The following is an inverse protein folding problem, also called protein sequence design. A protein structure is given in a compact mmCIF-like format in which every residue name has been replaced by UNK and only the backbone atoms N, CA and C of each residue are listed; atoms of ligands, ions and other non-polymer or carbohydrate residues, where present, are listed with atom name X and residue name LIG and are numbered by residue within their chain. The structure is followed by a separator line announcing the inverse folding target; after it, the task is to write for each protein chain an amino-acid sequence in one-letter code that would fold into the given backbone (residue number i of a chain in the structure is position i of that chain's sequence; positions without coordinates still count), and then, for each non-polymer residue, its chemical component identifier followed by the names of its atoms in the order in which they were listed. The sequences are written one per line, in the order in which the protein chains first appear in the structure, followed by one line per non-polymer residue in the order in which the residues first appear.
data_IF_569763473233
#
_entry.id   IF_569763473233
#
_cell.length_a   1.000
_cell.length_b   1.000
_cell.length_c   1.000
_cell.angle_alpha   90.00
_cell.angle_beta   90.00
_cell.angle_gamma   90.00
#
_symmetry.space_group_name_H-M   'P 1'
#
loop_
_entity.id
_entity.type
_entity.pdbx_description
1 polymer ?
#
# COMPACT_ATOMS: atom_id res chain seq x y z
N UNK A 1 -12.07 17.21 72.07
CA UNK A 1 -13.01 17.44 71.52
C UNK A 1 -13.60 17.32 70.31
N UNK A 2 -15.15 16.56 70.07
CA UNK A 2 -15.69 16.24 68.99
C UNK A 2 -15.20 15.13 67.85
N UNK A 3 -15.87 14.63 68.04
CA UNK A 3 -17.03 14.28 67.28
C UNK A 3 -16.49 13.49 66.05
N UNK A 4 -16.88 11.96 65.64
CA UNK A 4 -18.00 11.62 65.47
C UNK A 4 -18.62 12.11 63.66
N UNK A 5 -18.86 11.32 62.80
CA UNK A 5 -19.62 9.92 62.34
C UNK A 5 -19.91 9.95 61.45
N UNK A 6 -19.25 8.45 60.59
CA UNK A 6 -20.68 8.13 59.14
C UNK A 6 -20.35 8.63 57.58
N UNK A 7 -20.27 7.93 56.49
CA UNK A 7 -20.73 6.75 55.94
C UNK A 7 -21.08 6.80 55.16
N UNK A 8 -21.13 4.81 54.71
CA UNK A 8 -22.09 3.90 53.88
C UNK A 8 -21.96 4.32 52.39
N UNK A 9 -21.54 3.25 51.47
CA UNK A 9 -21.80 2.72 50.30
C UNK A 9 -23.06 3.16 50.07
N UNK A 10 -23.12 3.45 48.94
CA UNK A 10 -24.62 3.36 48.12
C UNK A 10 -24.61 2.40 46.64
N UNK A 11 -25.67 2.22 46.82
CA UNK A 11 -26.52 1.18 45.85
C UNK A 11 -26.38 0.95 45.06
N UNK A 12 -26.39 -0.35 43.53
CA UNK A 12 -26.86 -0.76 42.90
C UNK A 12 -28.23 -0.40 42.23
N UNK A 13 -28.61 0.42 41.36
CA UNK A 13 -29.98 0.34 40.16
C UNK A 13 -29.81 0.30 38.67
N UNK A 14 -29.96 -0.45 37.87
CA UNK A 14 -29.80 -0.77 36.67
C UNK A 14 -31.66 -0.68 36.41
N UNK A 15 -31.59 -0.37 35.04
CA UNK A 15 -32.80 0.75 34.18
C UNK A 15 -34.07 0.47 33.75
N UNK A 16 -35.16 1.81 34.15
CA UNK A 16 -36.18 1.61 33.15
C UNK A 16 -36.29 2.23 31.66
N UNK A 17 -36.67 1.09 30.64
CA UNK A 17 -36.76 1.44 29.03
C UNK A 17 -38.48 1.80 28.93
N UNK A 18 -37.99 2.67 27.58
CA UNK A 18 -39.22 3.08 26.87
C UNK A 18 -38.63 4.51 26.18
N UNK A 19 -38.01 4.66 24.67
CA UNK A 19 -39.39 4.55 23.82
C UNK A 19 -38.50 4.22 22.54
N UNK A 20 -39.45 3.27 22.02
CA UNK A 20 -39.67 3.04 20.37
C UNK A 20 -40.35 3.47 19.62
N UNK A 21 -40.18 4.47 18.38
CA UNK A 21 -41.21 4.13 17.30
C UNK A 21 -40.27 4.39 15.60
N UNK A 22 -40.74 3.48 14.73
CA UNK A 22 -40.63 3.12 13.94
C UNK A 22 -41.66 3.83 12.67
N UNK A 23 -41.18 4.14 11.66
CA UNK A 23 -41.71 4.13 10.24
C UNK A 23 -42.92 3.61 10.06
N UNK A 24 -43.35 4.60 9.11
CA UNK A 24 -44.19 3.72 7.97
C UNK A 24 -43.65 4.53 6.49
N UNK A 25 -43.98 2.95 5.30
CA UNK A 25 -44.15 3.09 4.50
C UNK A 25 -44.69 3.36 3.19
N UNK A 26 -44.03 3.88 1.53
CA UNK A 26 -45.07 4.90 0.88
C UNK A 26 -45.94 4.17 0.14
N UNK A 27 -46.72 4.93 -0.80
CA UNK A 27 -47.12 4.23 -2.04
C UNK A 27 -47.04 5.23 -3.26
N UNK A 28 -47.07 4.63 -4.24
CA UNK A 28 -46.11 4.92 -5.47
C UNK A 28 -47.38 5.78 -6.56
N UNK A 29 -47.17 6.50 -7.46
CA UNK A 29 -47.95 6.80 -8.46
C UNK A 29 -47.03 7.31 -9.80
N UNK A 30 -46.39 6.65 -10.63
CA UNK A 30 -45.54 6.67 -12.38
C UNK A 30 -46.91 8.07 -13.20
N UNK A 31 -46.55 8.18 -14.71
CA UNK A 31 -45.54 8.87 -15.12
C UNK A 31 -46.06 10.15 -15.95
N UNK A 32 -44.91 10.67 -16.15
CA UNK A 32 -45.12 12.26 -17.23
C UNK A 32 -44.04 11.78 -18.23
N UNK A 33 -45.03 11.48 -19.72
CA UNK A 33 -44.09 11.06 -21.21
C UNK A 33 -43.80 12.74 -21.95
N UNK A 34 -42.46 12.30 -22.53
CA UNK A 34 -42.35 13.31 -23.64
C UNK A 34 -42.60 14.71 -24.10
N UNK A 35 -41.98 15.35 -24.54
CA UNK A 35 -41.42 16.37 -25.79
C UNK A 35 -40.38 15.94 -26.24
N UNK A 36 -40.34 15.21 -27.16
CA UNK A 36 -39.30 15.02 -28.31
C UNK A 36 -39.75 16.21 -29.02
N UNK A 37 -38.55 17.55 -29.37
CA UNK A 37 -38.24 18.16 -30.58
C UNK A 37 -37.04 17.58 -31.31
N UNK A 38 -37.70 17.15 -32.26
CA UNK A 38 -36.93 16.40 -33.22
C UNK A 38 -36.55 17.99 -33.88
N UNK A 39 -35.19 18.18 -34.86
CA UNK A 39 -34.64 19.52 -35.87
C UNK A 39 -34.18 18.06 -36.61
N UNK A 40 -34.89 17.45 -37.58
CA UNK A 40 -34.04 17.32 -38.91
C UNK A 40 -33.06 18.28 -39.65
N UNK A 41 -31.90 18.11 -39.67
CA UNK A 41 -31.10 18.68 -40.76
C UNK A 41 -30.44 17.94 -41.44
N UNK A 42 -31.01 17.32 -42.94
CA UNK A 42 -31.37 16.93 -44.41
C UNK A 42 -29.64 18.52 -44.74
N UNK A 43 -28.55 17.97 -44.83
CA UNK A 43 -27.89 18.57 -45.86
C UNK A 43 -26.66 17.75 -47.08
N UNK A 44 -27.28 17.63 -48.39
CA UNK A 44 -26.53 17.06 -49.48
C UNK A 44 -25.30 16.73 -49.46
N UNK A 45 -24.72 15.32 -49.98
CA UNK A 45 -23.52 14.90 -50.89
C UNK A 45 -23.19 16.25 -51.27
N UNK A 46 -21.53 15.95 -51.14
CA UNK A 46 -20.95 16.28 -52.37
C UNK A 46 -19.66 15.56 -52.36
N UNK A 47 -19.28 14.41 -53.44
CA UNK A 47 -18.59 13.92 -53.64
C UNK A 47 -17.56 14.86 -54.64
N UNK A 48 -16.24 15.24 -54.42
CA UNK A 48 -15.39 15.15 -54.84
C UNK A 48 -13.77 14.55 -54.62
N UNK A 49 -13.78 13.72 -55.74
CA UNK A 49 -12.68 12.96 -56.29
C UNK A 49 -11.47 13.73 -56.80
N UNK A 50 -10.37 14.37 -56.76
CA UNK A 50 -9.12 14.39 -56.91
C UNK A 50 -8.14 13.73 -56.43
N UNK A 51 -7.86 13.15 -57.34
CA UNK A 51 -6.69 12.33 -57.62
C UNK A 51 -5.24 13.25 -57.88
N UNK A 52 -4.40 13.44 -57.01
CA UNK A 52 -3.21 14.23 -57.57
C UNK A 52 -1.97 12.77 -56.91
N UNK A 53 -1.33 12.72 -58.58
CA UNK A 53 -0.21 11.87 -58.38
C UNK A 53 1.00 13.24 -58.07
N UNK A 54 1.61 13.32 -57.04
CA UNK A 54 3.12 14.27 -57.04
C UNK A 54 4.15 13.16 -56.49
N UNK A 55 5.34 12.42 -57.75
CA UNK A 55 6.39 11.95 -57.44
C UNK A 55 7.43 12.96 -56.72
N UNK A 56 7.77 13.28 -55.63
CA UNK A 56 8.69 13.80 -55.51
C UNK A 56 9.87 13.01 -54.32
N UNK A 57 11.15 12.61 -55.59
CA UNK A 57 12.63 11.46 -55.40
C UNK A 57 12.96 12.79 -54.29
N UNK A 58 13.36 12.45 -53.06
CA UNK A 58 14.79 12.79 -52.70
C UNK A 58 15.48 11.91 -51.52
N UNK A 59 16.00 11.40 -52.32
CA UNK A 59 17.29 10.84 -51.55
C UNK A 59 18.45 11.41 -50.44
N UNK A 60 17.93 10.82 -49.40
CA UNK A 60 18.80 11.18 -48.60
C UNK A 60 19.17 9.89 -47.46
N UNK A 61 20.31 9.44 -48.06
CA UNK A 61 21.10 8.26 -47.03
C UNK A 61 22.11 8.69 -45.91
N UNK A 62 21.72 7.76 -44.84
CA UNK A 62 22.60 8.19 -43.90
C UNK A 62 22.57 6.83 -43.13
N UNK A 63 23.10 5.84 -42.74
CA UNK A 63 23.35 4.86 -42.19
C UNK A 63 23.53 5.13 -41.06
N UNK A 64 22.45 4.98 -40.02
CA UNK A 64 22.88 4.90 -38.00
C UNK A 64 22.57 3.18 -38.17
N UNK A 65 23.89 2.40 -37.77
CA UNK A 65 23.51 1.34 -37.22
C UNK A 65 23.71 1.41 -36.04
N UNK A 66 22.54 1.20 -35.21
CA UNK A 66 22.43 1.37 -33.45
C UNK A 66 22.36 -0.54 -33.51
N UNK A 67 23.53 -0.84 -33.24
CA UNK A 67 23.77 -1.77 -32.55
C UNK A 67 23.25 -1.80 -31.33
N UNK A 68 21.93 -2.19 -30.80
CA UNK A 68 21.22 -2.39 -30.10
C UNK A 68 21.50 -3.66 -29.05
N UNK A 69 23.03 -3.56 -28.49
CA UNK A 69 23.39 -4.95 -27.90
C UNK A 69 22.05 -4.77 -26.65
N UNK A 70 21.10 -5.64 -27.46
CA UNK A 70 20.22 -5.99 -26.29
C UNK A 70 20.53 -7.09 -25.76
N UNK A 71 21.53 -6.94 -24.61
CA UNK A 71 21.79 -8.29 -23.60
C UNK A 71 20.43 -8.65 -22.98
N UNK A 72 19.34 -9.32 -23.74
CA UNK A 72 18.94 -10.18 -23.24
C UNK A 72 19.28 -11.62 -22.83
N UNK A 73 19.48 -11.35 -20.92
CA UNK A 73 19.61 -12.19 -20.36
C UNK A 73 19.08 -13.20 -20.56
N UNK A 74 19.50 -14.48 -20.78
CA UNK A 74 18.91 -15.99 -21.38
C UNK A 74 18.06 -15.77 -19.69
N UNK A 75 17.09 -16.38 -20.03
CA UNK A 75 16.01 -16.77 -18.56
C UNK A 75 16.52 -17.86 -17.72
N UNK A 76 17.35 -17.32 -16.38
CA UNK A 76 17.47 -18.69 -15.91
C UNK A 76 16.67 -19.21 -15.39
N UNK A 77 16.61 -20.15 -15.94
CA UNK A 77 15.56 -21.65 -15.51
C UNK A 77 16.08 -22.10 -14.12
N UNK A 78 14.70 -21.33 -13.36
CA UNK A 78 14.77 -21.52 -11.76
C UNK A 78 15.26 -20.71 -10.90
N UNK A 79 15.14 -19.22 -11.00
CA UNK A 79 15.05 -18.03 -10.30
C UNK A 79 13.81 -18.22 -9.50
N UNK A 80 14.26 -17.89 -7.90
CA UNK A 80 12.80 -17.29 -6.58
C UNK A 80 11.89 -16.57 -7.08
N UNK A 81 10.56 -16.63 -7.30
CA UNK A 81 9.83 -15.29 -7.54
C UNK A 81 8.77 -15.61 -6.36
N UNK A 82 9.01 -14.21 -6.20
CA UNK A 82 8.33 -13.79 -5.11
C UNK A 82 7.27 -12.96 -5.09
N UNK A 83 5.47 -13.55 -5.23
CA UNK A 83 4.55 -12.39 -6.04
C UNK A 83 3.47 -12.01 -4.64
N UNK A 84 2.75 -10.47 -4.73
CA UNK A 84 2.27 -9.86 -3.63
C UNK A 84 0.96 -9.81 -4.61
N UNK A 85 -0.43 -10.11 -4.58
CA UNK A 85 -1.60 -9.59 -4.47
C UNK A 85 -2.57 -8.83 -3.94
N UNK A 86 -1.85 -7.58 -3.61
CA UNK A 86 -3.11 -6.53 -2.97
C UNK A 86 -4.39 -6.45 -3.90
N UNK A 87 -5.43 -7.06 -3.80
CA UNK A 87 -6.98 -6.98 -4.38
C UNK A 87 -7.62 -5.98 -3.53
N UNK A 88 -7.26 -5.33 -2.00
CA UNK A 88 -8.21 -4.60 -1.68
C UNK A 88 -7.39 -3.40 -0.86
N UNK A 89 -6.02 -3.73 -0.60
CA UNK A 89 -5.26 -3.04 -0.18
C UNK A 89 -3.34 -3.45 0.20
N UNK A 90 -2.75 -2.40 0.64
CA UNK A 90 -1.33 -2.90 0.94
C UNK A 90 -0.78 -1.98 1.68
N UNK A 91 -0.96 -2.52 3.16
CA UNK A 91 -0.07 -1.48 4.45
C UNK A 91 1.23 -1.73 4.56
N UNK A 92 1.97 -1.44 5.63
CA UNK A 92 3.10 -1.97 5.90
C UNK A 92 3.24 -3.02 6.88
N UNK A 93 2.12 -3.39 8.39
CA UNK A 93 1.78 -4.57 8.78
C UNK A 93 1.37 -5.27 7.89
N UNK A 94 0.88 -5.50 6.56
CA UNK A 94 0.14 -6.33 5.87
C UNK A 94 1.28 -7.28 5.30
N UNK A 95 2.12 -6.03 4.47
CA UNK A 95 3.68 -6.70 4.02
C UNK A 95 4.39 -7.26 5.00
N UNK A 96 4.70 -6.70 6.58
CA UNK A 96 5.33 -7.22 7.62
C UNK A 96 4.55 -8.84 7.99
N UNK A 97 2.90 -9.06 7.81
CA UNK A 97 2.44 -10.01 8.17
C UNK A 97 2.62 -11.35 7.39
N UNK A 98 2.63 -10.85 6.36
CA UNK A 98 2.80 -11.59 5.19
C UNK A 98 3.92 -12.56 4.88
N UNK A 99 5.15 -11.47 4.50
CA UNK A 99 6.77 -11.82 4.36
C UNK A 99 6.65 -12.77 5.82
N UNK A 100 6.83 -12.33 6.95
CA UNK A 100 7.17 -13.67 8.30
C UNK A 100 6.68 -14.48 8.05
N UNK A 101 5.36 -14.68 7.71
CA UNK A 101 4.24 -15.59 7.80
C UNK A 101 5.48 -16.98 6.34
N UNK A 102 4.92 -16.05 5.62
CA UNK A 102 5.97 -16.68 3.97
C UNK A 102 7.47 -17.17 4.61
N UNK A 103 8.43 -16.45 5.48
CA UNK A 103 9.14 -16.95 5.65
C UNK A 103 9.16 -18.14 7.13
N UNK A 104 8.26 -18.01 7.76
CA UNK A 104 7.69 -18.87 8.70
C UNK A 104 7.99 -18.88 9.96
N UNK A 105 8.25 -17.80 10.04
CA UNK A 105 8.73 -16.98 11.60
C UNK A 105 7.29 -16.84 12.76
N UNK A 106 7.65 -17.21 13.76
CA UNK A 106 6.63 -16.26 14.66
C UNK A 106 6.88 -15.04 15.09
N UNK A 107 5.97 -14.70 15.95
CA UNK A 107 6.47 -13.22 17.13
C UNK A 107 7.19 -13.15 17.50
N UNK A 108 8.36 -14.05 18.39
CA UNK A 108 9.47 -14.23 19.13
C UNK A 108 10.60 -13.74 18.22
N UNK A 109 10.80 -14.74 16.84
CA UNK A 109 11.34 -14.27 15.50
C UNK A 109 11.56 -12.61 15.06
N UNK A 110 10.13 -12.21 15.05
CA UNK A 110 9.69 -10.70 14.71
C UNK A 110 10.42 -10.09 15.82
N UNK A 111 10.48 -10.07 17.22
CA UNK A 111 10.80 -9.34 18.15
C UNK A 111 12.63 -9.55 18.02
N UNK A 112 13.13 -10.48 17.88
CA UNK A 112 14.43 -10.84 17.89
C UNK A 112 14.80 -9.58 16.47
N UNK A 113 13.74 -10.29 15.43
CA UNK A 113 14.41 -8.92 14.54
C UNK A 113 14.13 -7.85 14.62
N UNK A 114 13.20 -6.83 15.20
CA UNK A 114 12.66 -5.78 15.92
C UNK A 114 14.25 -5.25 16.66
N UNK A 115 14.98 -6.16 17.44
CA UNK A 115 15.73 -5.54 18.54
C UNK A 115 17.11 -5.51 17.51
N UNK A 116 17.07 -6.08 16.29
CA UNK A 116 18.56 -5.85 15.19
C UNK A 116 18.57 -4.15 15.38
N UNK A 117 17.82 -3.37 15.22
CA UNK A 117 17.64 -1.95 15.24
C UNK A 117 18.14 -0.83 16.41
N UNK A 118 18.45 -1.83 17.38
CA UNK A 118 18.79 -1.07 18.18
C UNK A 118 18.25 -0.10 19.38
N UNK A 119 16.52 -0.42 19.40
CA UNK A 119 16.06 0.57 19.85
C UNK A 119 15.05 -0.13 21.24
N UNK A 120 15.51 0.17 22.32
CA UNK A 120 14.35 -0.57 23.13
C UNK A 120 13.12 -0.32 23.29
N UNK A 121 12.61 0.54 22.63
CA UNK A 121 11.37 0.99 22.72
C UNK A 121 10.32 -0.58 21.47
N UNK A 122 11.17 -1.05 20.91
CA UNK A 122 10.75 -1.78 19.32
C UNK A 122 10.81 -3.41 20.12
N UNK A 123 11.27 -3.79 21.70
CA UNK A 123 11.38 -4.62 21.72
C UNK A 123 9.53 -5.27 22.78
N UNK A 124 9.47 -6.40 22.32
CA UNK A 124 7.96 -6.80 22.81
C UNK A 124 7.08 -6.05 21.60
N UNK A 125 7.17 -5.41 20.63
CA UNK A 125 6.17 -4.71 20.20
C UNK A 125 5.28 -5.36 19.29
N UNK A 126 6.32 -6.15 18.65
CA UNK A 126 5.68 -6.82 17.34
C UNK A 126 4.75 -8.34 17.61
N UNK A 127 3.47 -8.42 16.63
CA UNK A 127 3.08 -9.48 17.36
C UNK A 127 2.08 -10.60 15.94
N UNK A 128 2.57 -11.51 15.36
CA UNK A 128 1.82 -12.21 14.57
C UNK A 128 0.63 -12.45 15.26
N UNK A 129 -0.27 -12.55 14.43
CA UNK A 129 -1.77 -13.08 15.00
C UNK A 129 -2.61 -14.06 13.87
N UNK A 130 -3.31 -14.78 14.09
CA UNK A 130 -4.42 -15.47 13.36
C UNK A 130 -5.35 -14.81 13.25
N UNK A 131 -5.95 -14.51 11.89
CA UNK A 131 -6.84 -12.99 11.38
C UNK A 131 -7.69 -14.17 10.44
N UNK A 132 -9.28 -13.40 11.06
CA UNK A 132 -10.34 -14.21 9.69
C UNK A 132 -10.56 -13.24 9.26
N UNK A 133 -10.98 -12.82 8.11
CA UNK A 133 -12.02 -11.80 7.36
C UNK A 133 -13.34 -12.84 6.21
N UNK A 134 -14.37 -12.45 6.49
CA UNK A 134 -15.16 -13.51 5.86
C UNK A 134 -14.99 -14.93 5.76
N UNK A 135 -14.80 -15.13 7.02
CA UNK A 135 -14.18 -16.63 7.14
C UNK A 135 -13.30 -17.29 6.45
N UNK A 136 -12.36 -16.41 6.02
CA UNK A 136 -10.89 -16.70 5.26
C UNK A 136 -9.70 -16.47 6.03
N UNK A 137 -8.99 -18.26 6.47
CA UNK A 137 -8.46 -17.57 7.13
C UNK A 137 -6.86 -17.06 6.93
N UNK A 138 -6.06 -16.38 7.60
CA UNK A 138 -4.86 -15.50 7.24
C UNK A 138 -4.32 -14.51 8.53
N UNK A 139 -3.21 -13.91 8.16
CA UNK A 139 -2.66 -13.77 9.30
C UNK A 139 -2.54 -12.00 9.23
N UNK A 140 -2.84 -11.82 10.69
CA UNK A 140 -2.37 -10.30 10.59
C UNK A 140 -0.88 -9.42 11.33
N UNK A 141 -0.68 -8.61 11.72
CA UNK A 141 0.61 -8.11 12.28
C UNK A 141 -0.40 -6.62 13.67
N UNK A 142 0.17 -7.02 14.28
CA UNK A 142 -0.08 -6.14 15.26
C UNK A 142 1.73 -5.56 16.34
N UNK A 143 1.66 -4.17 15.87
CA UNK A 143 2.60 -3.42 16.32
C UNK A 143 1.93 -2.71 16.87
N UNK A 144 2.94 -2.98 18.48
CA UNK A 144 2.05 -2.32 19.77
C UNK A 144 3.09 -1.06 20.41
N UNK A 145 3.04 0.38 20.20
CA UNK A 145 4.59 1.14 20.52
C UNK A 145 3.46 2.29 21.06
N UNK A 146 4.36 2.76 22.03
CA UNK A 146 3.95 4.17 22.60
C UNK A 146 3.80 5.15 21.10
N UNK A 147 2.70 5.83 21.75
CA UNK A 147 2.05 7.13 20.83
C UNK A 147 3.06 7.89 20.93
N UNK A 148 4.47 8.22 20.21
CA UNK A 148 5.36 8.89 20.32
C UNK A 148 4.98 10.42 18.77
N UNK A 149 4.86 11.59 19.50
CA UNK A 149 4.82 12.59 18.10
C UNK A 149 6.36 12.96 18.07
N UNK A 150 7.16 12.51 17.42
CA UNK A 150 8.83 12.06 17.11
C UNK A 150 8.73 12.83 16.10
N UNK A 151 9.19 14.13 15.46
CA UNK A 151 9.40 14.33 14.35
C UNK A 151 10.59 14.42 13.80
N UNK A 152 10.55 13.33 13.56
CA UNK A 152 12.41 13.05 12.80
C UNK A 152 12.04 12.96 11.28
N UNK A 153 13.11 14.02 11.04
CA UNK A 153 13.62 13.70 9.60
C UNK A 153 14.45 12.76 8.77
N UNK A 154 14.74 12.70 7.43
CA UNK A 154 15.17 11.86 6.87
C UNK A 154 16.54 11.27 7.47
N UNK A 155 17.58 12.39 7.85
CA UNK A 155 18.91 12.09 8.16
C UNK A 155 18.70 11.78 9.85
N UNK A 156 17.51 11.81 10.52
CA UNK A 156 17.21 10.87 11.67
C UNK A 156 17.20 9.48 11.44
N UNK A 157 16.02 9.54 10.86
CA UNK A 157 15.90 7.91 10.23
C UNK A 157 17.36 7.17 9.77
N UNK A 158 17.67 7.49 8.58
CA UNK A 158 18.93 7.07 8.53
C UNK A 158 20.06 6.57 9.37
N UNK A 159 20.28 7.61 10.27
CA UNK A 159 21.34 7.28 11.69
C UNK A 159 20.56 6.04 12.25
N UNK A 160 19.55 6.32 12.78
CA UNK A 160 18.88 4.61 13.16
C UNK A 160 19.56 3.67 12.60
N UNK A 161 18.57 3.55 11.28
CA UNK A 161 18.99 2.48 10.57
C UNK A 161 20.70 2.15 10.12
N UNK A 162 21.57 2.57 10.11
CA UNK A 162 22.77 2.82 9.93
C UNK A 162 23.20 2.46 11.57
N UNK A 163 23.03 2.92 12.50
CA UNK A 163 23.33 2.17 13.81
C UNK A 163 22.84 1.02 13.89
N UNK A 164 22.04 0.65 13.96
CA UNK A 164 21.20 -0.73 14.21
C UNK A 164 22.07 -2.26 13.45
N UNK A 165 21.87 -3.23 13.88
CA UNK A 165 22.35 -4.40 13.38
C UNK A 165 22.34 -5.34 12.48
N UNK A 166 20.91 -4.63 11.59
CA UNK A 166 20.45 -5.14 10.31
C UNK A 166 21.26 -5.81 9.33
N UNK A 167 21.62 -6.54 8.60
CA UNK A 167 22.66 -6.68 7.54
C UNK A 167 22.55 -5.52 6.24
N UNK A 168 23.56 -5.23 6.13
CA UNK A 168 23.60 -4.13 4.82
C UNK A 168 22.59 -4.06 3.41
N UNK A 169 22.70 -5.49 3.15
CA UNK A 169 21.90 -5.69 2.22
C UNK A 169 19.92 -5.63 2.42
N UNK A 170 19.82 -5.22 3.87
CA UNK A 170 18.57 -4.88 4.53
C UNK A 170 18.29 -3.22 5.14
N UNK A 171 19.92 -2.61 5.00
CA UNK A 171 19.79 -1.47 5.27
C UNK A 171 19.53 -0.47 3.88
N UNK A 172 20.19 -0.77 3.10
CA UNK A 172 20.34 0.08 1.74
C UNK A 172 18.66 0.16 1.17
N UNK A 173 18.16 -0.96 1.05
CA UNK A 173 16.58 -0.85 0.62
C UNK A 173 15.66 0.00 1.56
N UNK A 174 15.92 -0.55 3.02
CA UNK A 174 15.03 0.72 3.86
C UNK A 174 15.43 2.29 3.75
N UNK A 175 16.23 2.61 3.52
CA UNK A 175 17.25 3.92 3.34
C UNK A 175 16.91 3.93 2.20
N UNK A 176 16.84 3.50 1.20
CA UNK A 176 15.88 3.75 -0.28
C UNK A 176 14.64 3.91 0.06
N UNK A 177 13.73 3.59 0.73
CA UNK A 177 12.45 3.36 0.55
C UNK A 177 12.24 4.62 1.30
N UNK A 178 12.66 5.26 2.27
CA UNK A 178 12.52 6.56 3.40
C UNK A 178 13.28 7.99 2.22
N UNK A 179 14.25 7.41 1.67
CA UNK A 179 14.31 8.74 0.66
C UNK A 179 13.18 8.76 -0.27
N UNK A 180 12.84 7.66 -0.81
CA UNK A 180 11.69 7.94 -1.91
C UNK A 180 10.45 8.54 -1.06
N UNK A 181 9.65 8.49 0.19
CA UNK A 181 9.00 9.05 1.47
C UNK A 181 9.42 10.50 1.08
N UNK A 182 10.53 10.81 1.77
CA UNK A 182 10.98 12.39 2.05
C UNK A 182 11.07 12.80 0.24
N UNK A 183 11.60 12.41 -0.53
CA UNK A 183 11.10 13.14 -2.13
C UNK A 183 9.71 13.73 -2.36
N UNK A 184 9.01 12.49 -2.10
CA UNK A 184 7.12 12.57 -2.23
C UNK A 184 6.97 13.87 -1.62
N UNK A 185 7.27 13.97 -0.11
CA UNK A 185 6.62 14.76 0.96
C UNK A 185 7.32 15.88 0.72
N UNK A 186 8.31 16.13 0.11
CA UNK A 186 9.10 17.30 0.14
C UNK A 186 8.67 17.85 -0.96
N UNK A 187 8.12 17.20 -2.33
CA UNK A 187 7.51 17.72 -3.38
C UNK A 187 5.63 18.38 -2.99
N UNK A 188 5.64 17.50 -2.30
CA UNK A 188 3.94 17.95 -1.50
C UNK A 188 3.88 19.05 -1.04
N UNK A 189 5.27 19.54 -0.13
CA UNK A 189 5.32 20.43 0.67
C UNK A 189 6.36 21.87 -0.24
N UNK A 190 6.68 21.48 -1.25
CA UNK A 190 7.58 22.55 -2.06
C UNK A 190 8.53 23.12 -1.24
N UNK A 191 9.21 21.62 -0.63
CA UNK A 191 10.72 21.95 0.08
C UNK A 191 11.68 20.74 -0.29
N UNK A 192 12.97 21.17 -0.44
CA UNK A 192 14.28 19.95 -0.10
C UNK A 192 13.68 18.90 0.45
N UNK A 193 13.74 17.55 -0.16
CA UNK A 193 13.65 16.48 0.48
C UNK A 193 14.62 16.09 2.36
N UNK A 194 15.35 16.57 2.07
CA UNK A 194 16.33 16.68 3.47
C UNK A 194 15.70 17.41 4.54
N UNK A 195 15.07 18.74 4.08
CA UNK A 195 14.15 19.85 5.08
C UNK A 195 13.23 18.67 5.50
N UNK A 196 12.39 17.97 5.09
CA UNK A 196 11.07 17.27 5.54
C UNK A 196 10.95 16.77 6.96
N UNK A 197 10.00 17.45 7.63
CA UNK A 197 9.95 16.32 8.70
C UNK A 197 8.52 15.30 8.47
N UNK A 198 9.04 14.29 8.62
CA UNK A 198 7.84 13.08 8.58
C UNK A 198 6.86 13.29 9.74
N UNK A 199 5.58 13.76 9.34
CA UNK A 199 4.06 13.74 10.58
C UNK A 199 3.71 12.42 10.27
N UNK A 200 3.79 11.55 9.42
CA UNK A 200 3.27 9.92 9.54
C UNK A 200 4.12 9.03 9.43
N UNK A 201 4.97 9.01 8.47
CA UNK A 201 5.97 8.06 8.05
C UNK A 201 7.53 7.87 9.16
N UNK A 202 7.66 9.07 10.14
CA UNK A 202 8.71 9.64 10.72
C UNK A 202 8.05 8.88 11.94
N UNK A 203 7.10 8.46 12.37
CA UNK A 203 7.03 7.41 13.13
C UNK A 203 7.59 5.94 13.62
N UNK A 204 7.67 5.57 14.90
CA UNK A 204 7.95 4.35 15.19
C UNK A 204 8.02 3.20 14.38
N UNK A 205 6.95 3.38 14.15
CA UNK A 205 5.86 2.21 13.97
C UNK A 205 5.93 1.75 12.16
N UNK A 206 6.48 3.16 11.70
CA UNK A 206 6.48 3.07 10.06
C UNK A 206 8.06 2.68 9.65
N UNK A 207 8.93 3.05 10.85
CA UNK A 207 10.69 3.19 10.76
C UNK A 207 10.42 1.11 10.95
N UNK A 208 9.81 0.84 12.33
CA UNK A 208 9.85 -1.05 12.45
C UNK A 208 8.84 -1.38 11.16
N UNK A 209 8.09 -1.35 10.35
CA UNK A 209 7.79 -2.12 9.21
C UNK A 209 8.70 -1.84 7.57
N UNK A 210 8.69 -0.95 7.51
CA UNK A 210 9.85 -0.44 6.99
C UNK A 210 11.07 -1.50 6.44
N UNK A 211 11.96 -1.48 7.86
CA UNK A 211 13.09 -2.19 7.99
C UNK A 211 12.68 -4.05 8.49
N UNK A 212 11.96 -3.96 8.77
CA UNK A 212 11.22 -5.66 9.19
C UNK A 212 11.26 -6.21 7.88
N UNK A 213 10.44 -5.22 6.85
CA UNK A 213 9.79 -6.04 5.32
C UNK A 213 11.36 -6.14 4.60
N UNK A 214 11.79 -4.82 4.60
CA UNK A 214 13.52 -5.15 4.30
C UNK A 214 14.48 -6.29 4.63
N UNK A 215 14.28 -6.83 6.14
CA UNK A 215 15.19 -7.89 6.59
C UNK A 215 14.42 -9.33 5.84
N UNK A 216 13.06 -9.32 5.98
CA UNK A 216 12.11 -10.09 6.04
C UNK A 216 12.93 -10.71 3.93
N UNK A 217 12.28 -9.54 3.22
CA UNK A 217 12.94 -9.60 2.43
C UNK A 217 14.42 -10.79 1.50
N UNK A 218 15.12 -9.81 1.96
CA UNK A 218 16.33 -10.28 2.21
C UNK A 218 16.70 -11.67 2.63
N UNK A 219 15.89 -12.24 3.51
CA UNK A 219 15.79 -13.55 4.20
C UNK A 219 15.40 -14.52 3.04
N UNK A 220 14.15 -14.01 2.84
CA UNK A 220 13.40 -15.05 1.33
C UNK A 220 14.08 -14.81 0.22
N UNK A 221 15.32 -13.56 -0.43
CA UNK A 221 15.84 -13.80 -1.66
C UNK A 221 15.24 -14.58 -2.60
N UNK A 222 14.23 -13.29 -3.07
CA UNK A 222 14.12 -13.63 -4.30
C UNK A 222 14.55 -12.99 -5.42
N UNK A 223 14.88 -13.26 -6.64
CA UNK A 223 15.33 -12.93 -7.95
C UNK A 223 14.26 -12.39 -8.30
N UNK A 224 13.25 -12.04 -8.41
CA UNK A 224 11.50 -11.60 -8.97
C UNK A 224 10.75 -11.01 -7.56
N UNK A 225 10.74 -10.09 -7.70
CA UNK A 225 9.55 -9.73 -6.81
C UNK A 225 7.94 -9.15 -8.15
N UNK A 226 6.96 -9.61 -7.98
CA UNK A 226 5.97 -9.33 -9.10
C UNK A 226 4.49 -8.62 -7.90
N UNK A 227 3.99 -7.64 -8.19
CA UNK A 227 2.97 -6.62 -7.82
C UNK A 227 1.27 -6.67 -8.68
N UNK A 228 0.60 -6.82 -8.63
CA UNK A 228 -0.12 -6.41 -8.89
C UNK A 228 -0.57 -4.80 -9.22
N UNK A 229 -1.56 -4.35 -10.13
CA UNK A 229 -1.89 -2.86 -10.25
C UNK A 229 -2.95 -2.97 -9.29
N UNK A 230 -1.58 -1.53 -8.65
CA UNK A 230 -2.75 -1.23 -6.96
C UNK A 230 -4.10 -0.42 -6.82
N UNK A 231 -4.28 -1.25 -6.08
CA UNK A 231 -6.29 -0.76 -6.06
C UNK A 231 -6.06 0.55 -5.74
N UNK A 232 -7.08 1.08 -6.10
CA UNK A 232 -7.34 3.40 -5.94
C UNK A 232 -8.60 3.30 -5.43
N UNK A 233 -9.15 3.24 -4.01
CA UNK A 233 -10.75 4.11 -3.78
C UNK A 233 -10.54 5.62 -3.68
N UNK A 234 -12.37 5.93 -3.88
CA UNK A 234 -12.39 7.20 -3.91
C UNK A 234 -13.00 7.45 -2.37
N UNK A 235 -13.17 8.60 -1.75
CA UNK A 235 -13.26 8.87 -0.18
C UNK A 235 -12.44 10.11 0.03
N UNK A 236 -12.09 10.07 1.68
CA UNK A 236 -11.43 10.80 2.29
C UNK A 236 -10.12 9.95 3.47
N UNK A 237 -9.15 10.58 3.75
CA UNK A 237 -7.68 10.24 4.55
C UNK A 237 -8.33 11.57 5.28
N UNK A 238 -8.19 10.93 7.17
CA UNK A 238 -7.37 11.50 7.95
C UNK A 238 -6.28 11.53 8.35
N UNK A 239 -5.41 12.96 7.83
CA UNK A 239 -4.28 12.79 8.23
C UNK A 239 -3.77 13.80 9.58
N UNK A 240 -2.27 14.16 9.07
CA UNK A 240 -1.84 15.11 9.97
C UNK A 240 -2.24 16.83 9.15
N UNK A 241 -2.50 16.75 8.12
CA UNK A 241 -3.03 17.93 7.38
C UNK A 241 -4.93 17.88 6.98
N UNK A 242 -5.31 16.79 8.22
CA UNK A 242 -6.77 17.45 8.27
C UNK A 242 -7.40 16.37 7.36
N UNK A 243 -8.62 16.43 6.62
CA UNK A 243 -9.35 15.79 5.72
C UNK A 243 -8.47 16.22 4.26
N UNK A 244 -8.08 14.62 3.51
CA UNK A 244 -7.59 15.01 2.24
C UNK A 244 -8.45 14.01 1.12
N UNK A 245 -8.43 14.30 0.61
CA UNK A 245 -8.93 13.04 -0.78
C UNK A 245 -8.14 11.97 -0.69
N UNK A 246 -8.89 10.94 -1.03
CA UNK A 246 -8.16 9.52 -1.18
C UNK A 246 -8.04 9.32 -2.81
N UNK A 247 -6.70 9.43 -3.57
CA UNK A 247 -5.10 9.05 -2.49
C UNK A 247 -4.84 9.80 -1.84
N UNK A 248 -4.22 10.31 -0.66
CA UNK A 248 -3.68 11.84 -0.69
C UNK A 248 -2.25 12.36 -0.76
N UNK A 249 -2.32 13.04 -0.84
CA UNK A 249 -1.23 14.26 -1.86
C UNK A 249 0.40 13.33 -1.51
N UNK A 250 0.82 13.02 -0.42
CA UNK A 250 2.32 12.31 -0.86
C UNK A 250 2.57 10.80 -1.42
N UNK A 251 0.83 9.97 -1.46
CA UNK A 251 0.80 8.92 -2.39
C UNK A 251 0.49 9.11 -3.80
N UNK A 252 -0.14 10.16 -3.93
CA UNK A 252 0.13 10.50 -5.75
C UNK A 252 1.14 10.73 -6.44
N UNK A 253 1.95 11.16 -5.93
CA UNK A 253 3.03 11.54 -6.34
C UNK A 253 4.40 9.82 -5.96
N UNK A 254 4.05 9.23 -4.94
CA UNK A 254 4.39 7.77 -5.25
C UNK A 254 3.54 6.69 -6.02
N UNK A 255 2.42 7.14 -6.71
CA UNK A 255 2.06 6.55 -7.64
C UNK A 255 2.47 6.48 -9.32
N UNK A 256 3.66 7.61 -9.29
CA UNK A 256 4.00 8.04 -10.73
C UNK A 256 4.33 6.73 -11.04
N UNK A 257 4.18 6.93 -12.32
CA UNK A 257 4.88 5.30 -13.04
C UNK A 257 4.64 4.22 -12.69
N UNK A 258 3.60 4.12 -11.32
CA UNK A 258 2.76 2.49 -11.06
C UNK A 258 1.31 2.07 -11.18
N UNK A 259 1.24 1.04 -12.09
CA UNK A 259 0.24 0.49 -12.67
C UNK A 259 -0.83 0.81 -11.30
N UNK A 260 -1.80 1.38 -11.72
CA UNK A 260 -3.43 1.19 -10.87
C UNK A 260 -4.47 1.16 -11.30
N UNK A 261 -5.34 0.31 -10.54
CA UNK A 261 -7.04 0.22 -10.83
C UNK A 261 -7.56 0.38 -9.86
N UNK A 262 -9.14 0.51 -10.23
CA UNK A 262 -10.26 1.26 -9.65
C UNK A 262 -10.60 0.10 -8.66
N UNK A 263 -10.93 0.39 -7.28
CA UNK A 263 -11.30 -0.08 -6.20
C UNK A 263 -12.85 0.14 -5.89
N UNK A 264 -13.61 -1.03 -5.74
CA UNK A 264 -15.03 -0.23 -5.12
C UNK A 264 -15.36 -0.09 -3.80
N UNK A 265 -14.26 0.83 -2.69
CA UNK A 265 -14.01 0.99 -1.39
C UNK A 265 -14.01 2.22 -1.19
N UNK A 266 -13.75 2.62 -0.08
CA UNK A 266 -13.01 4.18 0.30
C UNK A 266 -12.18 4.08 1.10
N UNK A 267 -11.54 5.63 0.84
CA UNK A 267 -10.59 6.00 2.24
C UNK A 267 -9.28 5.27 1.37
N UNK A 268 -8.29 5.64 2.19
CA UNK A 268 -6.92 5.35 2.06
C UNK A 268 -7.29 3.24 1.81
N UNK A 269 -6.30 2.51 0.72
CA UNK A 269 -6.23 1.25 0.10
C UNK A 269 -4.55 0.70 0.21
N UNK A 270 -3.69 2.01 -0.02
CA UNK A 270 -2.47 1.58 -0.48
C UNK A 270 -1.54 2.57 0.77
N UNK A 271 -1.02 2.09 1.48
CA UNK A 271 -0.02 3.12 2.44
C UNK A 271 0.77 3.63 1.77
N UNK A 272 1.87 4.98 2.15
CA UNK A 272 2.42 5.44 1.44
C UNK A 272 4.12 4.60 1.56
N UNK A 273 3.93 4.06 2.49
CA UNK A 273 5.00 3.03 3.05
C UNK A 273 4.99 1.97 2.27
N UNK A 274 3.56 1.45 2.00
CA UNK A 274 3.53 0.24 0.92
C UNK A 274 4.12 0.66 -0.12
N UNK A 275 4.10 1.62 -0.75
CA UNK A 275 4.30 1.71 -2.34
C UNK A 275 5.63 2.33 -1.91
N UNK A 276 6.54 2.87 -1.02
CA UNK A 276 7.88 3.27 -1.16
C UNK A 276 8.54 1.83 -1.02
N UNK A 277 8.34 0.61 -0.20
CA UNK A 277 9.23 -0.65 0.09
C UNK A 277 8.62 -1.33 -1.54
N UNK A 278 7.30 -1.13 -2.14
CA UNK A 278 7.61 -1.54 -3.51
C UNK A 278 8.49 -1.18 -4.48
N UNK A 279 8.56 -0.06 -4.90
CA UNK A 279 9.33 0.73 -5.21
C UNK A 279 11.26 0.61 -4.92
N UNK A 280 11.22 0.98 -3.70
CA UNK A 280 12.88 0.17 -2.85
C UNK A 280 13.38 -1.21 -3.58
N UNK A 281 12.52 -1.90 -3.29
CA UNK A 281 12.33 -3.20 -3.33
C UNK A 281 12.24 -3.92 -5.02
N UNK A 282 11.89 -3.17 -5.64
CA UNK A 282 11.81 -2.87 -7.21
C UNK A 282 10.87 -4.62 -7.80
N UNK A 283 9.78 -4.02 -7.08
CA UNK A 283 8.92 -4.70 -7.76
C UNK A 283 8.44 -4.39 -9.15
N UNK A 284 8.07 -6.04 -9.49
CA UNK A 284 7.78 -5.69 -11.25
C UNK A 284 6.04 -5.49 -10.91
N UNK A 285 5.53 -4.83 -11.93
CA UNK A 285 4.05 -4.43 -11.42
C UNK A 285 3.76 -5.27 -12.73
N UNK A 286 2.28 -6.32 -13.02
CA UNK A 286 1.92 -6.74 -13.58
C UNK A 286 0.77 -7.91 -13.43
N UNK A 287 0.69 -8.64 -14.35
CA UNK A 287 -0.19 -10.35 -13.75
C UNK A 287 0.56 -11.33 -13.01
N UNK A 288 -0.52 -12.46 -12.59
CA UNK A 288 0.68 -13.39 -12.04
C UNK A 288 1.48 -13.43 -12.88
N UNK A 289 3.21 -14.40 -12.27
CA UNK A 289 4.15 -14.45 -13.11
C UNK A 289 4.01 -15.86 -13.11
N UNK A 290 4.45 -16.36 -13.85
CA UNK A 290 4.66 -17.77 -14.96
C UNK A 290 5.84 -18.33 -13.56
N UNK A 291 5.38 -19.38 -12.12
CA UNK A 291 6.02 -20.28 -11.74
C UNK A 291 5.18 -20.89 -11.29
N UNK A 292 6.32 -22.19 -10.59
CA UNK A 292 5.99 -23.33 -9.90
C UNK A 292 5.57 -22.48 -8.17
N UNK A 293 4.46 -22.42 -7.67
CA UNK A 293 4.10 -22.03 -6.30
C UNK A 293 4.48 -23.00 -5.10
N UNK A 294 5.43 -22.71 -4.44
CA UNK A 294 6.03 -23.43 -3.37
C UNK A 294 5.50 -23.15 -2.07
N UNK A 295 5.26 -22.01 -1.61
CA UNK A 295 4.40 -21.70 -0.47
C UNK A 295 3.63 -20.46 -0.64
N UNK A 296 2.45 -20.74 -0.24
CA UNK A 296 1.49 -18.72 0.06
C UNK A 296 0.76 -18.79 1.03
N UNK A 297 0.57 -17.60 1.20
CA UNK A 297 -0.12 -16.82 2.50
C UNK A 297 -1.12 -15.55 2.43
N UNK A 298 -1.93 -15.47 2.85
CA UNK A 298 -2.96 -14.48 2.82
C UNK A 298 -2.59 -13.61 4.27
N UNK A 299 -2.42 -12.05 4.22
CA UNK A 299 -2.21 -11.42 5.31
C UNK A 299 -3.44 -10.34 4.90
N UNK A 300 -3.80 -9.80 6.43
CA UNK A 300 -4.77 -8.70 6.68
C UNK A 300 -4.49 -7.80 7.57
N UNK A 301 -4.87 -6.92 6.41
CA UNK A 301 -4.59 -5.18 7.16
C UNK A 301 -5.85 -5.38 8.53
N UNK A 302 -5.62 -3.77 9.56
CA UNK A 302 -6.68 -3.49 10.49
C UNK A 302 -7.78 -2.75 9.70
N UNK A 303 -7.69 -2.06 8.87
CA UNK A 303 -9.01 -1.57 7.86
C UNK A 303 -9.76 -2.53 7.76
N UNK A 304 -11.01 -2.26 7.49
CA UNK A 304 -12.04 -3.29 7.13
C UNK A 304 -13.19 -1.99 6.17
N UNK A 305 -13.03 -3.04 5.02
CA UNK A 305 -13.67 -2.28 3.67
C UNK A 305 -15.25 -3.42 3.77
N UNK A 306 -16.36 -3.16 3.59
CA UNK A 306 -17.66 -3.49 3.43
C UNK A 306 -17.59 -4.95 2.66
N UNK A 307 -17.32 -4.79 1.52
CA UNK A 307 -17.65 -5.49 0.10
C UNK A 307 -16.02 -6.44 0.46
N UNK A 308 -14.58 -6.30 0.60
CA UNK A 308 -13.85 -6.95 0.49
C UNK A 308 -12.70 -7.06 1.63
N UNK A 309 -12.20 -8.15 2.06
CA UNK A 309 -11.15 -8.58 2.80
C UNK A 309 -10.21 -7.47 2.65
N UNK A 310 -9.49 -6.82 3.13
CA UNK A 310 -8.18 -5.69 3.62
C UNK A 310 -6.59 -6.52 3.56
N UNK A 311 -6.16 -6.97 2.31
CA UNK A 311 -4.98 -8.03 2.75
C UNK A 311 -4.78 -8.20 1.05
N UNK A 312 -3.59 -9.04 1.23
CA UNK A 312 -2.82 -9.44 0.06
C UNK A 312 -2.38 -10.79 0.48
N UNK A 313 -2.08 -11.49 -0.90
CA UNK A 313 -1.73 -12.85 -1.45
C UNK A 313 -0.44 -12.47 -1.64
N UNK A 314 0.22 -13.77 -1.09
CA UNK A 314 1.57 -13.68 -0.85
C UNK A 314 1.94 -15.08 -1.70
N UNK A 315 2.51 -15.13 -2.49
CA UNK A 315 3.29 -16.43 -2.98
C UNK A 315 4.67 -16.61 -3.36
N UNK A 316 5.40 -17.45 -3.21
CA UNK A 316 7.24 -17.76 -3.28
C UNK A 316 7.01 -19.29 -3.83
N UNK A 317 7.92 -19.51 -5.09
CA UNK A 317 8.29 -20.66 -5.75
C UNK A 317 9.35 -20.44 -6.82
N UNK A 318 9.46 -21.34 -7.60
CA UNK A 318 10.75 -21.36 -9.03
C UNK A 318 9.83 -20.29 -9.74
N UNK A 319 10.67 -20.10 -10.94
CA UNK A 319 10.59 -19.48 -12.20
C UNK A 319 10.32 -20.93 -12.86
N UNK A 320 8.98 -20.25 -13.60
CA UNK A 320 7.95 -21.31 -14.47
C UNK A 320 9.08 -21.31 -15.89
N UNK A 321 9.14 -22.73 -16.37
CA UNK A 321 9.57 -23.12 -17.78
C UNK A 321 8.37 -22.01 -18.42
#
# INVERSE_FOLDING_TARGET
MSEDKTKERKARTMPEDKDRQAAPCSPVSEPHEHGHHGHDHHHDHHEHGHAHSHEHHHEHDHGHHHEHDHHHAVPTTGGRVLTVRASSGLSGDIMLAGLAALAGLDSKDLDGLAGELGLDSLCGSVQLEPRSVNSIAGVGCKVTLPHEHAHRNLADILKIIEAGAMPDEAKEPAKKAFTILAQAEGEVHGMPSREVTFHEVGALDSILDICLVCRLFVMLKPDRFVCNPLPLADGVVKCAHGKVPSPAPAVLRLLENVPVCGFAGQGETVTPTAIALLKALGADFGPWPNMVMHKSVISYGTKVFPDAPNGAIWAIGAAGA
#
